data_IF_896991516768
#
_entry.id   IF_896991516768
#
_cell.length_a   1.000
_cell.length_b   1.000
_cell.length_c   1.000
_cell.angle_alpha   90.00
_cell.angle_beta   90.00
_cell.angle_gamma   90.00
#
_symmetry.space_group_name_H-M   'P 1'
#
loop_
_entity.id
_entity.type
_entity.pdbx_description
1 polymer ?
#
# COMPACT_ATOMS: atom_id res chain seq x y z
N UNK A 1 -0.56 12.01 16.32
CA UNK A 1 0.85 11.07 16.50
C UNK A 1 -0.16 10.00 15.33
N UNK A 2 -1.62 9.75 15.45
CA UNK A 2 -2.09 8.73 14.84
C UNK A 2 -2.72 8.92 13.65
N UNK A 3 -2.75 10.18 13.26
CA UNK A 3 -3.71 10.69 11.99
C UNK A 3 -2.15 11.07 10.95
N UNK A 4 -1.15 11.05 11.24
CA UNK A 4 -0.36 11.49 10.04
C UNK A 4 1.13 10.12 9.94
N UNK A 5 0.76 9.16 9.37
CA UNK A 5 2.53 8.35 9.48
C UNK A 5 3.64 8.94 9.84
N UNK A 6 3.43 10.14 9.30
CA UNK A 6 4.87 10.47 9.15
C UNK A 6 5.01 11.63 10.67
N UNK A 7 4.25 11.49 11.29
CA UNK A 7 4.29 12.07 12.52
C UNK A 7 4.67 13.56 12.82
N UNK A 8 3.67 14.29 11.53
CA UNK A 8 3.60 15.93 11.94
C UNK A 8 2.84 16.37 12.97
N UNK A 9 3.52 17.40 13.64
CA UNK A 9 2.37 17.78 14.45
C UNK A 9 0.83 18.43 13.16
N UNK A 10 -0.04 17.93 13.47
CA UNK A 10 -1.12 18.79 13.31
C UNK A 10 -2.11 20.03 13.94
N UNK A 11 -2.26 21.09 13.59
CA UNK A 11 -2.71 21.83 14.51
C UNK A 11 -4.29 21.58 14.82
N UNK A 12 -4.74 21.83 15.41
CA UNK A 12 -6.67 21.86 15.64
C UNK A 12 -7.33 22.30 14.50
N UNK A 13 -6.76 23.43 14.01
CA UNK A 13 -7.46 23.96 12.61
C UNK A 13 -7.61 23.09 11.21
N UNK A 14 -6.22 22.69 11.88
CA UNK A 14 -5.98 21.34 10.39
C UNK A 14 -7.12 20.42 10.32
N UNK A 15 -7.37 19.93 11.67
CA UNK A 15 -8.30 19.15 12.05
C UNK A 15 -9.60 19.25 11.98
N UNK A 16 -10.16 20.90 12.22
CA UNK A 16 -11.47 21.44 11.77
C UNK A 16 -11.40 21.51 10.29
N UNK A 17 -10.73 21.80 9.70
CA UNK A 17 -10.93 22.08 8.09
C UNK A 17 -11.24 20.21 8.06
N UNK A 18 -10.27 19.31 8.27
CA UNK A 18 -10.99 18.42 7.86
C UNK A 18 -12.13 17.47 8.16
N UNK A 19 -12.32 17.69 9.19
CA UNK A 19 -13.82 17.81 10.04
C UNK A 19 -14.85 18.27 9.12
N UNK A 20 -14.47 19.29 8.43
CA UNK A 20 -15.62 19.94 8.01
C UNK A 20 -16.31 20.88 8.77
N UNK A 21 -15.87 21.49 9.87
CA UNK A 21 -16.69 22.24 10.64
C UNK A 21 -16.96 23.68 10.07
N UNK A 22 -18.34 24.18 10.14
CA UNK A 22 -18.65 25.09 9.96
C UNK A 22 -17.94 26.63 10.38
N UNK A 23 -17.27 26.41 11.21
CA UNK A 23 -16.86 27.87 11.45
C UNK A 23 -15.42 27.15 12.51
N UNK A 24 -14.04 27.88 11.66
CA UNK A 24 -12.72 27.86 12.01
C UNK A 24 -12.04 29.36 12.37
N UNK A 25 -11.92 29.01 13.39
CA UNK A 25 -11.51 30.72 14.52
C UNK A 25 -10.07 30.56 14.63
N UNK A 26 -9.15 31.32 14.49
CA UNK A 26 -7.76 32.22 14.37
C UNK A 26 -7.74 33.03 16.15
N UNK A 27 -6.61 32.18 16.86
CA UNK A 27 -6.37 32.74 18.27
C UNK A 27 -6.49 34.62 18.04
N UNK A 28 -7.56 35.20 18.54
CA UNK A 28 -7.77 36.06 18.51
C UNK A 28 -6.49 37.59 18.96
N UNK A 29 -5.66 36.77 20.03
CA UNK A 29 -4.58 37.79 20.22
C UNK A 29 -3.40 37.14 19.88
N UNK A 30 -1.89 38.02 19.70
CA UNK A 30 -1.07 37.22 19.59
C UNK A 30 -0.58 36.76 21.23
N UNK A 31 0.59 35.88 21.31
CA UNK A 31 0.70 35.37 22.39
C UNK A 31 1.57 36.09 23.15
N UNK A 32 1.29 36.53 24.08
CA UNK A 32 2.19 37.12 25.54
C UNK A 32 1.53 38.65 25.90
N UNK A 33 0.33 39.34 24.59
CA UNK A 33 -0.38 40.15 24.82
C UNK A 33 -1.04 40.13 25.89
N UNK A 34 -1.13 41.18 26.81
CA UNK A 34 -1.43 41.69 28.27
C UNK A 34 -3.20 41.82 27.74
N UNK A 35 -4.37 41.25 28.12
CA UNK A 35 -4.97 40.83 28.04
C UNK A 35 -5.97 42.21 28.92
N UNK A 36 -7.18 43.26 28.57
CA UNK A 36 -8.36 44.08 29.04
C UNK A 36 -9.25 42.56 29.81
N UNK A 37 -9.99 43.02 30.26
CA UNK A 37 -11.63 42.28 30.78
C UNK A 37 -12.36 41.45 29.64
N UNK A 38 -12.34 42.73 28.85
CA UNK A 38 -13.53 42.33 27.53
C UNK A 38 -12.64 41.33 26.53
N UNK A 39 -11.60 41.72 26.22
CA UNK A 39 -10.56 41.16 25.81
C UNK A 39 -10.39 39.41 26.25
N UNK A 40 -10.10 39.10 27.66
CA UNK A 40 -10.62 38.00 28.34
C UNK A 40 -11.60 37.44 28.03
N UNK A 41 -12.94 37.57 27.71
CA UNK A 41 -14.48 37.41 27.25
C UNK A 41 -14.05 36.90 26.19
N UNK A 42 -13.35 36.99 24.55
CA UNK A 42 -12.71 37.48 23.43
C UNK A 42 -12.56 35.51 23.64
N UNK A 43 -11.12 35.61 24.53
CA UNK A 43 -10.29 34.77 24.19
C UNK A 43 -11.08 33.41 24.91
N UNK A 44 -11.64 33.44 26.32
CA UNK A 44 -12.34 32.55 26.51
C UNK A 44 -13.78 31.55 25.69
N UNK A 45 -13.98 32.63 24.55
CA UNK A 45 -14.20 31.79 23.71
C UNK A 45 -13.97 31.19 22.61
N UNK A 46 -12.59 31.72 22.14
CA UNK A 46 -12.06 31.05 21.21
C UNK A 46 -11.38 29.54 21.80
N UNK A 47 -11.26 29.71 23.49
CA UNK A 47 -11.01 28.73 23.94
C UNK A 47 -12.21 27.78 24.02
N UNK A 48 -13.22 27.58 24.00
CA UNK A 48 -14.80 26.92 24.44
C UNK A 48 -14.91 26.70 22.74
N UNK A 49 -14.67 27.09 21.74
CA UNK A 49 -14.46 26.87 20.17
C UNK A 49 -13.76 25.39 20.11
N UNK A 50 -12.09 25.83 20.67
CA UNK A 50 -11.26 25.20 20.66
C UNK A 50 -11.33 23.58 21.08
N UNK A 51 -12.09 23.72 22.26
CA UNK A 51 -12.62 22.29 23.25
C UNK A 51 -13.57 22.17 22.64
N UNK A 52 -14.76 22.41 21.96
CA UNK A 52 -15.84 21.81 20.98
C UNK A 52 -14.99 21.13 19.90
N UNK A 53 -14.42 21.87 19.14
CA UNK A 53 -13.37 21.29 18.25
C UNK A 53 -12.27 19.78 18.50
N UNK A 54 -11.94 19.95 19.67
CA UNK A 54 -11.66 18.94 20.57
C UNK A 54 -12.55 17.63 20.68
N UNK A 55 -13.80 18.09 20.80
CA UNK A 55 -14.44 16.91 21.61
C UNK A 55 -15.38 16.68 19.87
N UNK A 56 -16.06 17.31 19.34
CA UNK A 56 -16.20 16.50 17.52
C UNK A 56 -14.88 15.58 17.20
N UNK A 57 -13.35 16.01 17.83
CA UNK A 57 -12.29 14.89 17.19
C UNK A 57 -12.12 13.91 17.71
N UNK A 58 -12.81 13.94 19.00
CA UNK A 58 -12.99 12.81 19.89
C UNK A 58 -13.70 12.17 19.69
N UNK A 59 -15.05 11.98 19.04
CA UNK A 59 -16.34 11.50 18.98
C UNK A 59 -15.98 10.99 17.39
N UNK A 60 -14.82 11.03 16.87
CA UNK A 60 -14.43 10.43 15.22
C UNK A 60 -13.24 9.32 15.44
N UNK A 61 -12.76 9.86 16.62
CA UNK A 61 -11.96 8.71 17.19
C UNK A 61 -12.22 7.49 17.87
N UNK A 62 -13.86 7.81 18.20
CA UNK A 62 -14.12 6.43 18.80
C UNK A 62 -13.79 5.02 18.90
N UNK A 63 -13.85 4.63 17.24
CA UNK A 63 -13.65 3.83 16.84
C UNK A 63 -12.25 3.36 16.82
N UNK A 64 -11.25 4.13 16.18
CA UNK A 64 -10.03 3.85 16.52
C UNK A 64 -9.42 3.51 18.07
N UNK A 65 -10.20 4.12 18.92
CA UNK A 65 -9.61 4.50 20.72
C UNK A 65 -10.27 2.86 20.38
N UNK A 66 -11.51 2.34 20.25
CA UNK A 66 -12.34 1.13 20.95
C UNK A 66 -11.42 -0.22 20.01
N UNK A 67 -11.03 0.09 18.90
CA UNK A 67 -9.90 -0.64 18.12
C UNK A 67 -8.78 -1.56 19.15
N UNK A 68 -8.15 -0.27 19.47
CA UNK A 68 -6.95 -0.44 20.40
C UNK A 68 -7.18 -0.67 21.87
N UNK A 69 -8.85 -0.08 22.11
CA UNK A 69 -8.46 -1.03 24.20
C UNK A 69 -9.02 -2.86 23.68
N UNK A 70 -9.41 -3.40 22.48
CA UNK A 70 -9.47 -4.22 22.32
C UNK A 70 -8.42 -5.33 21.99
N UNK A 71 -7.90 -4.26 21.17
CA UNK A 71 -6.41 -5.43 21.01
C UNK A 71 -5.53 -5.56 22.31
N UNK A 72 -5.53 -4.59 23.30
CA UNK A 72 -4.84 -4.27 24.03
C UNK A 72 -5.02 -5.32 25.48
N UNK A 73 -6.55 -5.49 25.75
CA UNK A 73 -7.09 -6.40 26.11
C UNK A 73 -6.74 -7.70 26.12
N UNK A 74 -6.78 -7.89 24.79
CA UNK A 74 -6.85 -9.40 23.99
C UNK A 74 -5.59 -9.74 23.90
N UNK A 75 -4.33 -9.43 23.75
CA UNK A 75 -3.10 -9.63 23.27
C UNK A 75 -1.96 -9.59 24.95
N UNK A 76 -2.89 -8.57 25.90
CA UNK A 76 -2.17 -7.91 26.96
C UNK A 76 -1.33 -7.38 26.92
N UNK A 77 -0.90 -6.31 25.36
CA UNK A 77 0.05 -5.15 25.48
C UNK A 77 -0.82 -3.90 24.97
N UNK A 78 -0.23 -3.25 25.21
CA UNK A 78 -1.04 -2.07 24.93
C UNK A 78 -0.47 -1.32 23.81
N UNK A 79 -2.02 -1.20 23.02
CA UNK A 79 -2.08 -0.57 21.64
C UNK A 79 -2.22 0.70 21.56
N UNK A 80 -2.37 1.89 22.88
CA UNK A 80 -3.03 2.45 22.77
C UNK A 80 -2.26 3.73 22.20
N UNK A 81 -0.98 3.87 22.07
CA UNK A 81 -0.05 4.72 21.35
C UNK A 81 0.29 4.27 20.02
N UNK A 82 0.14 3.70 19.40
CA UNK A 82 0.68 2.79 18.25
C UNK A 82 -0.02 3.28 17.66
N UNK A 83 0.47 3.92 15.76
CA UNK A 83 -0.40 4.28 15.11
C UNK A 83 -0.62 2.58 13.96
N UNK A 84 -1.50 2.69 12.73
CA UNK A 84 -1.45 1.63 12.18
C UNK A 84 -0.70 0.42 11.95
N UNK A 85 0.42 1.32 11.64
CA UNK A 85 1.60 0.21 10.91
C UNK A 85 2.62 -0.16 11.86
N UNK A 86 2.34 0.30 13.34
CA UNK A 86 3.33 -0.04 14.43
C UNK A 86 2.38 -1.21 15.33
N UNK A 87 0.89 -1.12 15.09
CA UNK A 87 0.04 -2.24 15.37
C UNK A 87 0.31 -3.29 14.60
N UNK A 88 0.13 -3.67 13.49
CA UNK A 88 0.59 -4.27 12.45
C UNK A 88 2.13 -5.22 12.80
N UNK A 89 3.07 -4.31 12.82
CA UNK A 89 4.69 -4.65 12.49
C UNK A 89 4.82 -5.54 14.39
N UNK A 90 4.09 -4.57 15.74
CA UNK A 90 3.92 -5.87 16.62
C UNK A 90 3.47 -6.66 16.76
N UNK A 91 2.10 -6.83 16.27
CA UNK A 91 1.35 -8.17 15.84
C UNK A 91 2.12 -9.52 14.96
N UNK A 92 2.97 -9.36 13.99
CA UNK A 92 3.58 -9.67 13.43
C UNK A 92 4.61 -10.45 14.08
N UNK A 93 5.49 -9.28 14.70
CA UNK A 93 6.73 -9.63 15.87
C UNK A 93 6.18 -11.15 16.78
N UNK A 94 5.31 -10.41 17.29
CA UNK A 94 4.80 -11.26 18.52
C UNK A 94 4.50 -12.59 17.97
N UNK A 95 4.00 -13.02 17.24
CA UNK A 95 3.72 -13.90 15.89
C UNK A 95 4.82 -15.01 15.69
N UNK A 96 5.87 -14.32 15.42
CA UNK A 96 7.25 -14.66 14.89
C UNK A 96 7.89 -15.30 16.24
N UNK A 97 7.91 -14.59 17.29
CA UNK A 97 8.24 -14.73 18.95
C UNK A 97 7.82 -16.10 19.54
N UNK A 98 6.65 -16.27 19.27
CA UNK A 98 5.79 -16.98 19.83
C UNK A 98 6.06 -18.67 18.95
N UNK A 99 6.75 -18.47 17.89
CA UNK A 99 7.62 -19.37 16.51
C UNK A 99 8.98 -19.62 17.32
N UNK A 100 9.68 -19.08 18.11
CA UNK A 100 10.88 -18.84 18.37
C UNK A 100 11.50 -17.97 17.20
N UNK A 101 11.34 -17.83 16.30
CA UNK A 101 12.29 -16.64 16.01
C UNK A 101 12.47 -15.34 16.46
N UNK A 102 13.76 -15.49 16.54
CA UNK A 102 14.20 -13.69 17.29
C UNK A 102 14.35 -12.84 16.20
N UNK A 103 13.49 -11.58 16.62
CA UNK A 103 13.36 -10.87 15.74
C UNK A 103 14.21 -9.61 16.55
N UNK A 104 14.72 -10.01 17.63
CA UNK A 104 16.11 -8.56 18.36
C UNK A 104 17.08 -9.37 19.08
N UNK A 105 17.76 -8.72 19.23
CA UNK A 105 18.83 -8.83 19.59
C UNK A 105 19.06 -8.29 21.31
N UNK A 106 19.36 -9.53 22.33
CA UNK A 106 19.86 -8.57 23.64
C UNK A 106 20.96 -7.72 23.69
N UNK A 107 20.93 -6.18 24.20
CA UNK A 107 22.50 -5.58 24.44
C UNK A 107 21.80 -4.85 26.16
N UNK A 108 23.13 -4.87 26.53
CA UNK A 108 23.05 -3.96 27.58
C UNK A 108 21.96 -3.35 28.01
N UNK A 109 21.90 -2.24 27.19
CA UNK A 109 21.01 -0.63 26.74
C UNK A 109 19.44 -1.00 26.38
N UNK A 110 19.23 -2.40 25.63
CA UNK A 110 17.98 -2.73 25.58
C UNK A 110 18.34 -3.90 24.47
N UNK A 111 17.33 -3.56 23.16
CA UNK A 111 16.87 -4.41 22.63
C UNK A 111 17.53 -3.99 20.57
N UNK A 112 18.18 -4.36 20.11
CA UNK A 112 18.85 -3.89 18.51
C UNK A 112 17.53 -5.23 17.69
N UNK A 113 17.21 -4.42 16.44
CA UNK A 113 16.64 -5.29 15.96
C UNK A 113 17.56 -5.84 15.12
N UNK A 114 17.24 -7.83 14.99
CA UNK A 114 18.08 -8.37 14.27
C UNK A 114 17.67 -8.15 12.12
N UNK A 115 18.70 -8.09 11.10
CA UNK A 115 18.51 -7.56 10.33
C UNK A 115 19.22 -8.34 9.03
N UNK A 116 18.95 -8.11 7.90
CA UNK A 116 19.97 -8.69 6.61
C UNK A 116 20.56 -7.82 6.16
N UNK A 117 21.94 -7.40 6.35
CA UNK A 117 22.26 -5.94 5.67
C UNK A 117 23.16 -6.64 4.51
N UNK A 118 22.30 -5.78 3.49
CA UNK A 118 23.31 -6.09 1.89
C UNK A 118 24.23 -4.80 1.29
N UNK A 119 25.62 -5.10 1.18
CA UNK A 119 26.37 -4.01 0.37
C UNK A 119 26.26 -3.78 -0.93
N UNK A 120 25.34 -4.53 -1.59
CA UNK A 120 24.84 -4.38 -3.01
C UNK A 120 23.74 -5.84 -2.89
N UNK A 121 22.85 -5.23 -4.04
CA UNK A 121 22.05 -6.24 -4.81
C UNK A 121 22.49 -5.94 -6.74
N UNK A 122 22.13 -7.46 -6.95
CA UNK A 122 22.34 -7.46 -8.24
C UNK A 122 20.62 -7.72 -8.48
N UNK A 123 20.04 -6.79 -9.32
CA UNK A 123 18.75 -6.99 -9.52
C UNK A 123 18.14 -7.78 -10.42
N UNK A 124 18.94 -8.62 -11.38
CA UNK A 124 19.01 -9.90 -11.88
C UNK A 124 18.50 -11.02 -10.83
N UNK A 125 19.21 -11.09 -10.08
CA UNK A 125 19.27 -12.38 -8.91
C UNK A 125 17.82 -12.02 -8.10
N UNK A 126 17.03 -11.16 -7.89
CA UNK A 126 15.94 -10.96 -7.33
C UNK A 126 14.85 -11.40 -8.43
N UNK A 127 14.99 -11.05 -9.44
CA UNK A 127 13.40 -11.60 -10.41
C UNK A 127 13.30 -12.80 -10.57
N UNK A 128 11.66 -13.27 -10.53
CA UNK A 128 11.46 -14.39 -10.87
C UNK A 128 11.87 -15.67 -12.25
N UNK A 129 12.57 -16.63 -11.67
CA UNK A 129 12.92 -17.23 -13.20
C UNK A 129 11.77 -17.41 -14.24
N UNK A 130 10.22 -17.48 -14.18
CA UNK A 130 9.03 -17.42 -14.95
C UNK A 130 8.83 -16.05 -15.19
N UNK A 131 9.35 -14.90 -14.61
CA UNK A 131 9.36 -13.80 -15.30
C UNK A 131 9.61 -14.17 -16.84
N UNK A 132 8.98 -13.35 -18.31
CA UNK A 132 8.99 -13.64 -19.21
C UNK A 132 8.17 -12.65 -19.87
N UNK A 133 9.23 -11.77 -20.72
CA UNK A 133 8.16 -10.71 -21.66
C UNK A 133 8.19 -10.57 -22.64
N UNK A 134 7.60 -10.60 -23.82
CA UNK A 134 7.45 -10.68 -25.29
C UNK A 134 7.43 -9.46 -25.76
N UNK A 135 6.81 -8.59 -25.15
CA UNK A 135 6.99 -6.95 -25.99
C UNK A 135 8.37 -6.40 -26.10
N UNK A 136 8.97 -5.59 -27.09
CA UNK A 136 10.08 -5.60 -26.97
C UNK A 136 10.42 -4.12 -26.17
N UNK A 137 9.53 -3.41 -26.18
CA UNK A 137 9.75 -2.16 -24.70
C UNK A 137 9.93 -2.91 -23.31
N UNK A 138 9.26 -3.94 -22.58
CA UNK A 138 8.95 -4.72 -21.52
C UNK A 138 10.40 -5.68 -21.43
N UNK A 139 10.99 -6.12 -22.55
CA UNK A 139 11.77 -6.92 -22.54
C UNK A 139 13.35 -6.02 -22.39
N UNK A 140 13.01 -5.11 -23.08
CA UNK A 140 14.13 -3.88 -22.85
C UNK A 140 14.35 -3.61 -21.38
N UNK A 141 13.64 -2.89 -20.60
CA UNK A 141 13.01 -2.77 -19.22
C UNK A 141 13.36 -4.00 -18.04
N UNK A 142 13.35 -5.69 -18.58
CA UNK A 142 13.63 -6.38 -17.81
C UNK A 142 14.93 -6.73 -18.19
N UNK A 143 15.51 -6.12 -19.01
CA UNK A 143 16.72 -6.84 -19.75
C UNK A 143 17.59 -5.55 -19.00
N UNK A 144 17.17 -4.38 -18.90
CA UNK A 144 18.27 -3.22 -18.24
C UNK A 144 17.98 -3.54 -16.78
N UNK A 145 17.18 -3.49 -16.34
CA UNK A 145 16.84 -3.96 -14.71
C UNK A 145 17.95 -5.26 -13.90
N UNK A 146 17.49 -6.19 -14.76
CA UNK A 146 18.67 -7.29 -14.67
C UNK A 146 19.98 -7.24 -14.26
N UNK A 147 20.50 -6.63 -15.62
CA UNK A 147 21.69 -6.08 -15.45
C UNK A 147 22.48 -4.85 -14.64
N UNK A 148 21.49 -4.53 -13.80
CA UNK A 148 21.82 -3.12 -13.18
C UNK A 148 22.02 -3.87 -11.38
N UNK A 149 23.15 -3.17 -10.70
CA UNK A 149 23.24 -3.40 -8.80
C UNK A 149 23.02 -2.19 -8.63
N UNK A 150 22.61 -2.55 -7.45
CA UNK A 150 22.48 -0.99 -6.46
C UNK A 150 23.05 -1.48 -5.15
N UNK A 151 23.43 -0.43 -4.33
CA UNK A 151 24.03 -0.45 -2.80
C UNK A 151 22.43 0.30 -2.35
N UNK A 152 21.73 0.94 -3.02
CA UNK A 152 20.73 1.89 -2.27
C UNK A 152 19.35 1.04 -2.85
N UNK A 153 18.16 0.80 -2.20
CA UNK A 153 16.86 0.44 -2.50
C UNK A 153 16.04 1.96 -3.05
N UNK A 154 16.09 2.76 -2.25
CA UNK A 154 15.59 4.17 -2.17
C UNK A 154 16.05 4.60 -3.61
N UNK A 155 15.59 5.46 -4.44
CA UNK A 155 15.67 6.04 -5.35
C UNK A 155 17.22 5.21 -6.74
N UNK A 156 16.96 4.20 -6.32
CA UNK A 156 17.73 3.19 -7.05
C UNK A 156 17.36 2.63 -8.92
N UNK A 157 15.94 2.84 -8.84
CA UNK A 157 14.96 3.00 -10.09
C UNK A 157 14.21 4.12 -9.99
N UNK A 158 15.39 4.90 -11.39
CA UNK A 158 14.74 6.12 -11.67
C UNK A 158 14.54 6.89 -13.30
N UNK A 159 13.42 7.46 -13.53
CA UNK A 159 13.62 7.73 -14.88
C UNK A 159 13.29 6.59 -15.86
N UNK A 160 13.31 5.63 -15.62
CA UNK A 160 12.79 4.74 -16.61
C UNK A 160 11.63 4.10 -16.95
N UNK A 161 11.40 4.55 -18.27
CA UNK A 161 10.11 4.80 -18.94
C UNK A 161 10.22 3.64 -20.00
N UNK A 162 9.30 3.34 -20.25
CA UNK A 162 8.74 2.73 -21.86
C UNK A 162 7.58 3.37 -22.75
N UNK A 163 7.21 3.19 -23.80
CA UNK A 163 5.64 3.58 -24.54
C UNK A 163 5.54 2.37 -24.76
N UNK A 164 4.61 1.80 -24.70
CA UNK A 164 3.67 0.42 -24.88
C UNK A 164 1.82 0.89 -25.45
N UNK A 165 1.88 0.51 -26.61
CA UNK A 165 0.50 1.33 -27.20
C UNK A 165 0.00 2.15 -26.88
N UNK A 166 0.74 2.95 -26.75
CA UNK A 166 0.69 4.69 -26.68
C UNK A 166 0.65 5.11 -25.61
N UNK A 167 1.15 4.33 -24.14
CA UNK A 167 0.70 4.45 -22.83
C UNK A 167 2.33 4.97 -22.45
N UNK A 168 2.35 5.46 -21.36
CA UNK A 168 3.74 5.80 -20.88
C UNK A 168 3.76 5.08 -19.54
N UNK A 169 4.64 4.20 -19.76
CA UNK A 169 4.84 3.17 -18.48
C UNK A 169 5.93 3.49 -17.22
N UNK A 170 6.09 4.31 -16.49
CA UNK A 170 7.47 4.65 -15.35
C UNK A 170 7.02 3.85 -14.59
N UNK A 171 8.60 3.55 -14.61
CA UNK A 171 8.72 2.16 -13.25
C UNK A 171 9.76 2.75 -11.88
N UNK A 172 9.37 2.17 -11.11
CA UNK A 172 9.58 2.99 -9.51
C UNK A 172 9.99 2.46 -8.11
N UNK A 173 10.52 2.29 -7.33
CA UNK A 173 10.85 1.71 -6.11
C UNK A 173 9.37 1.71 -5.50
N UNK A 174 8.35 2.61 -5.57
CA UNK A 174 6.84 2.02 -5.85
C UNK A 174 5.91 1.53 -6.64
N UNK A 175 6.23 1.27 -7.72
CA UNK A 175 5.47 0.71 -8.00
C UNK A 175 5.76 0.63 -9.51
N UNK A 176 4.26 0.01 -11.08
CA UNK A 176 4.18 0.65 -12.02
C UNK A 176 3.42 1.52 -11.66
N UNK A 177 3.28 2.36 -12.72
CA UNK A 177 2.34 3.86 -13.30
C UNK A 177 2.40 3.97 -14.54
N UNK A 178 1.08 4.24 -15.27
CA UNK A 178 0.90 4.58 -16.56
C UNK A 178 -0.59 4.97 -16.18
N UNK A 179 -0.66 6.26 -17.05
CA UNK A 179 -2.55 6.23 -16.91
C UNK A 179 -2.54 7.19 -18.38
N UNK A 180 -3.80 7.21 -19.23
CA UNK A 180 -3.85 7.94 -19.93
C UNK A 180 -5.07 9.49 -19.49
N UNK A 181 -3.48 10.40 -18.82
CA UNK A 181 -4.49 11.65 -18.18
C UNK A 181 -5.46 12.51 -18.81
N UNK A 182 -5.92 13.01 -17.71
CA UNK A 182 -7.51 14.09 -17.91
C UNK A 182 -7.98 13.56 -18.78
N UNK A 183 -8.63 12.28 -19.00
CA UNK A 183 -9.74 11.50 -19.48
C UNK A 183 -10.79 11.36 -19.11
N UNK A 184 -11.78 11.04 -19.74
CA UNK A 184 -13.23 10.22 -19.06
C UNK A 184 -13.57 9.26 -20.46
N UNK A 185 -13.62 8.23 -19.71
CA UNK A 185 -14.22 7.05 -20.48
C UNK A 185 -15.63 6.93 -20.16
N UNK A 186 -16.40 6.33 -21.43
CA UNK A 186 -17.86 6.13 -20.85
C UNK A 186 -17.91 4.27 -21.51
N UNK A 187 -18.18 3.60 -20.77
CA UNK A 187 -18.97 2.41 -21.37
C UNK A 187 -20.13 2.31 -22.22
N UNK A 188 -20.57 1.79 -23.09
CA UNK A 188 -21.71 1.60 -23.97
C UNK A 188 -21.70 -0.02 -23.99
N UNK A 189 -23.26 -0.51 -25.03
CA UNK A 189 -23.17 -1.40 -25.26
C UNK A 189 -21.94 -2.07 -26.28
N UNK A 190 -21.39 -2.00 -27.00
CA UNK A 190 -20.26 -2.28 -27.65
C UNK A 190 -19.01 -2.40 -25.98
N UNK A 191 -18.69 -1.25 -25.69
CA UNK A 191 -17.31 -1.02 -24.96
C UNK A 191 -17.72 -1.63 -23.40
N UNK A 192 -16.95 -2.28 -22.92
CA UNK A 192 -16.91 -2.81 -21.43
C UNK A 192 -15.56 -2.01 -21.35
N UNK A 193 -15.62 -1.05 -19.38
CA UNK A 193 -14.47 -0.48 -19.15
C UNK A 193 -14.42 -1.74 -17.64
N UNK A 194 -12.92 -2.42 -16.92
CA UNK A 194 -12.62 -2.91 -16.27
C UNK A 194 -11.43 -2.47 -15.60
N UNK A 195 -11.29 -2.51 -14.19
CA UNK A 195 -9.85 -3.07 -13.38
C UNK A 195 -9.80 -3.96 -13.13
N UNK A 196 -8.54 -4.73 -12.74
CA UNK A 196 -8.30 -6.06 -12.57
C UNK A 196 -7.29 -5.74 -11.56
N UNK A 197 -7.27 -5.70 -10.35
CA UNK A 197 -6.79 -5.74 -9.05
C UNK A 197 -6.35 -6.39 -8.18
N UNK A 198 -5.12 -7.24 -8.39
CA UNK A 198 -4.41 -8.29 -7.64
C UNK A 198 -4.83 -8.02 -5.63
N UNK A 199 -5.16 -9.60 -5.74
CA UNK A 199 -5.75 -9.08 -4.12
C UNK A 199 -4.32 -9.52 -2.99
N UNK A 200 -4.68 -8.30 -2.45
CA UNK A 200 -3.47 -8.37 -1.65
C UNK A 200 -1.82 -8.25 -2.08
N UNK A 201 -1.80 -8.02 -3.49
CA UNK A 201 -0.31 -7.92 -3.89
C UNK A 201 0.60 -8.25 -3.67
N UNK A 202 1.10 -7.60 -2.64
CA UNK A 202 2.24 -7.81 -2.04
C UNK A 202 2.37 -9.37 -0.66
N UNK A 203 1.22 -8.61 -0.24
CA UNK A 203 1.54 -10.53 0.45
C UNK A 203 1.24 -12.08 -0.09
N UNK A 204 0.03 -11.43 -1.02
CA UNK A 204 -0.07 -13.06 -2.05
C UNK A 204 1.61 -13.24 -2.59
N UNK A 205 2.05 -12.34 -3.39
CA UNK A 205 3.52 -12.83 -4.08
C UNK A 205 4.68 -13.14 -2.69
N UNK A 206 4.55 -12.55 -1.61
CA UNK A 206 5.60 -13.28 -0.55
C UNK A 206 5.11 -14.47 -0.40
N UNK A 207 3.61 -14.70 -0.25
CA UNK A 207 3.22 -16.21 0.57
C UNK A 207 3.56 -17.01 -1.14
N UNK A 208 2.94 -16.97 -2.15
CA UNK A 208 3.00 -17.62 -2.98
C UNK A 208 4.35 -18.12 -3.63
N UNK A 209 5.29 -17.33 -3.54
CA UNK A 209 6.60 -17.21 -3.92
C UNK A 209 7.81 -17.76 -2.71
N UNK A 210 7.38 -18.12 -1.47
CA UNK A 210 8.06 -17.90 -0.17
C UNK A 210 8.92 -17.10 -0.12
N UNK A 211 8.80 -15.81 0.02
CA UNK A 211 9.77 -14.87 0.17
C UNK A 211 9.51 -14.56 1.44
N UNK A 212 10.86 -14.12 2.17
CA UNK A 212 11.02 -13.95 3.28
C UNK A 212 12.48 -12.88 3.65
N UNK A 213 12.46 -12.44 4.86
CA UNK A 213 13.84 -11.65 5.25
C UNK A 213 14.59 -12.49 5.46
N UNK A 214 15.66 -12.66 5.18
CA UNK A 214 16.76 -14.31 4.92
C UNK A 214 17.18 -14.11 6.34
N UNK A 215 17.23 -13.34 7.44
CA UNK A 215 17.61 -13.96 8.95
C UNK A 215 16.33 -13.96 9.57
N UNK A 216 15.06 -13.91 9.04
CA UNK A 216 13.70 -14.40 9.46
C UNK A 216 13.16 -16.17 9.32
N UNK A 217 13.95 -16.57 8.45
CA UNK A 217 14.12 -18.32 8.21
C UNK A 217 13.15 -18.51 7.62
N UNK A 218 12.66 -19.65 7.78
CA UNK A 218 11.36 -20.51 6.83
C UNK A 218 10.16 -20.45 7.86
N UNK A 219 10.09 -20.03 8.78
CA UNK A 219 9.12 -19.83 9.87
C UNK A 219 7.90 -18.32 9.57
N UNK A 220 8.79 -17.67 8.87
CA UNK A 220 8.69 -16.07 8.37
C UNK A 220 7.13 -16.24 7.21
N UNK A 221 7.48 -17.04 6.40
CA UNK A 221 6.32 -17.28 5.18
C UNK A 221 5.38 -18.45 5.80
N UNK A 222 5.56 -19.15 6.63
CA UNK A 222 4.10 -19.86 7.22
C UNK A 222 3.40 -19.02 8.03
N UNK A 223 3.87 -18.34 9.29
CA UNK A 223 3.19 -17.56 9.85
C UNK A 223 2.78 -16.58 8.75
N UNK A 224 2.85 -15.93 7.90
CA UNK A 224 2.56 -14.90 7.50
C UNK A 224 1.19 -15.25 6.02
N UNK A 225 1.26 -16.86 5.76
CA UNK A 225 0.25 -17.33 5.28
C UNK A 225 -0.62 -17.75 5.72
N UNK A 226 -0.44 -17.99 7.67
CA UNK A 226 -1.40 -18.00 8.35
C UNK A 226 -1.89 -16.88 8.81
N UNK A 227 -1.76 -15.75 8.79
CA UNK A 227 -2.00 -14.51 8.61
C UNK A 227 -3.35 -14.49 7.92
N UNK A 228 -2.43 -14.30 6.59
CA UNK A 228 -3.66 -14.31 5.80
C UNK A 228 -4.43 -15.65 5.36
N UNK A 229 -4.56 -16.26 5.76
CA UNK A 229 -5.58 -17.15 6.17
C UNK A 229 -6.71 -16.71 7.14
N UNK A 230 -6.38 -16.51 8.08
CA UNK A 230 -6.83 -16.18 9.20
C UNK A 230 -7.93 -15.12 9.21
N UNK A 231 -6.93 -13.77 7.99
CA UNK A 231 -8.05 -12.76 7.86
C UNK A 231 -8.80 -13.20 7.20
N UNK A 232 -9.01 -14.01 6.27
CA UNK A 232 -10.31 -14.53 5.56
C UNK A 232 -11.57 -14.66 6.21
N UNK A 233 -11.00 -15.18 7.73
CA UNK A 233 -12.24 -16.37 8.24
C UNK A 233 -12.59 -15.10 8.85
N UNK A 234 -12.28 -13.51 9.25
CA UNK A 234 -12.75 -12.62 9.59
C UNK A 234 -13.76 -11.49 9.17
N UNK A 235 -14.66 -11.27 9.29
CA UNK A 235 -15.44 -10.63 8.90
C UNK A 235 -14.75 -8.92 8.31
N UNK A 236 -14.87 -8.75 7.26
CA UNK A 236 -14.59 -6.93 7.39
C UNK A 236 -15.03 -6.32 7.84
N UNK A 237 -14.29 -4.81 8.83
CA UNK A 237 -14.69 -4.45 9.78
C UNK A 237 -14.12 -4.99 10.77
N UNK A 238 -14.11 -5.45 11.61
CA UNK A 238 -13.85 -6.39 12.56
C UNK A 238 -12.46 -5.80 12.74
N UNK A 239 -12.27 -5.80 13.93
CA UNK A 239 -10.75 -5.39 14.98
C UNK A 239 -9.97 -6.31 14.60
N UNK A 240 -10.09 -7.79 14.32
CA UNK A 240 -9.21 -8.88 14.23
C UNK A 240 -8.66 -8.67 12.46
N UNK A 241 -10.01 -8.43 11.58
CA UNK A 241 -9.47 -8.30 10.11
C UNK A 241 -8.95 -7.25 9.62
N UNK A 242 -9.02 -6.04 11.08
CA UNK A 242 -8.35 -4.78 10.51
C UNK A 242 -6.75 -4.60 10.76
N UNK A 243 -6.38 -5.64 12.18
CA UNK A 243 -5.21 -5.76 12.35
C UNK A 243 -4.67 -6.46 11.64
N UNK A 244 -5.15 -7.65 11.45
CA UNK A 244 -4.32 -8.52 10.21
C UNK A 244 -4.28 -7.89 8.71
N UNK A 245 -4.85 -6.48 8.16
CA UNK A 245 -4.69 -6.04 6.96
C UNK A 245 -3.36 -5.09 7.25
N UNK A 246 -3.36 -4.09 8.22
CA UNK A 246 -2.59 -3.74 9.23
C UNK A 246 -0.89 -4.54 8.71
N UNK A 247 -1.41 -5.77 9.75
CA UNK A 247 0.01 -6.56 9.80
C UNK A 247 1.07 -7.16 8.32
N UNK A 248 0.33 -7.47 7.74
CA UNK A 248 0.45 -8.09 6.59
C UNK A 248 0.50 -6.82 5.50
N UNK A 249 0.10 -5.74 5.26
CA UNK A 249 0.32 -4.77 4.26
C UNK A 249 1.46 -3.96 4.72
N UNK A 250 1.58 -3.67 5.58
CA UNK A 250 2.74 -3.29 6.73
C UNK A 250 3.96 -3.69 6.49
N UNK A 251 4.19 -4.80 6.54
CA UNK A 251 5.09 -5.94 6.28
C UNK A 251 6.55 -5.44 5.29
N UNK A 252 5.43 -5.78 4.00
CA UNK A 252 7.14 -5.04 3.08
C UNK A 252 7.18 -3.74 3.06
N UNK A 253 6.44 -2.44 3.43
CA UNK A 253 7.23 -1.01 3.50
C UNK A 253 8.25 -1.33 5.10
N UNK A 254 7.83 -1.91 6.08
CA UNK A 254 8.80 -2.30 7.18
C UNK A 254 10.40 -3.14 6.49
N UNK A 255 10.12 -3.54 5.53
CA UNK A 255 11.22 -4.56 5.27
C UNK A 255 12.03 -3.34 4.07
N UNK A 256 12.04 -2.47 3.95
CA UNK A 256 12.77 -1.30 3.23
C UNK A 256 13.11 0.14 4.61
N UNK A 257 12.89 -0.53 5.95
CA UNK A 257 13.21 0.72 6.93
C UNK A 257 14.17 0.20 8.18
N UNK A 258 15.25 0.92 7.59
CA UNK A 258 16.65 0.38 8.23
C UNK A 258 16.22 0.37 10.29
N UNK A 259 15.25 0.47 11.02
CA UNK A 259 15.05 0.14 12.03
C UNK A 259 14.02 -0.89 12.24
N UNK A 260 13.77 -1.54 11.14
CA UNK A 260 12.59 -2.71 11.31
C UNK A 260 13.91 -3.95 11.79
N UNK A 261 12.83 -5.27 12.15
CA UNK A 261 13.54 -6.10 12.43
C UNK A 261 12.61 -7.03 11.07
N UNK A 262 12.57 -6.41 9.73
CA UNK A 262 12.10 -7.19 8.79
C UNK A 262 12.66 -6.35 8.14
N UNK A 263 13.88 -5.70 7.96
CA UNK A 263 14.69 -5.24 7.05
C UNK A 263 15.46 -5.85 6.41
N UNK A 264 15.72 -6.15 4.96
CA UNK A 264 16.23 -7.16 4.19
C UNK A 264 15.98 -6.52 2.69
N UNK A 265 16.64 -5.76 2.13
CA UNK A 265 16.42 -4.62 0.85
C UNK A 265 16.46 -5.92 -0.33
N UNK A 266 16.70 -7.03 -0.31
CA UNK A 266 16.61 -8.26 -1.22
C UNK A 266 15.42 -8.19 -1.45
N UNK A 267 14.45 -9.19 0.12
CA UNK A 267 13.43 -9.24 0.10
C UNK A 267 12.35 -8.26 -0.26
N UNK A 268 12.41 -6.70 -0.15
CA UNK A 268 11.69 -5.37 -0.80
C UNK A 268 12.08 -5.79 -2.42
N UNK A 269 13.16 -5.84 -2.69
CA UNK A 269 13.40 -5.60 -4.14
C UNK A 269 12.68 -6.65 -5.07
N UNK A 270 12.93 -7.63 -4.35
CA UNK A 270 11.50 -9.33 -5.01
C UNK A 270 10.55 -8.85 -5.21
N UNK A 271 9.80 -7.87 -4.57
CA UNK A 271 8.65 -7.73 -3.81
C UNK A 271 8.17 -6.80 -5.35
N UNK A 272 8.83 -5.61 -5.05
CA UNK A 272 8.53 -4.47 -5.78
C UNK A 272 9.19 -4.94 -7.70
N UNK A 273 10.35 -5.09 -7.64
CA UNK A 273 10.59 -5.57 -8.90
C UNK A 273 9.70 -6.59 -10.11
N UNK A 274 9.52 -7.72 -9.16
CA UNK A 274 8.28 -8.79 -9.70
C UNK A 274 6.99 -8.50 -9.91
N UNK A 275 6.56 -7.50 -8.83
CA UNK A 275 5.12 -6.85 -8.75
C UNK A 275 5.01 -6.38 -10.60
N UNK A 276 6.13 -5.11 -10.35
CA UNK A 276 6.20 -4.58 -12.07
C UNK A 276 6.31 -5.34 -13.23
N UNK A 277 7.02 -6.34 -13.19
CA UNK A 277 7.09 -7.42 -14.23
C UNK A 277 5.71 -7.99 -15.00
N UNK A 278 5.60 -8.33 -13.24
CA UNK A 278 4.23 -9.32 -13.67
C UNK A 278 3.23 -8.67 -14.09
N UNK A 279 2.76 -7.69 -13.56
CA UNK A 279 1.65 -6.89 -14.71
C UNK A 279 2.12 -6.36 -16.21
N UNK A 280 3.58 -6.19 -16.31
CA UNK A 280 3.82 -5.92 -17.74
C UNK A 280 3.21 -7.62 -18.25
N UNK A 281 3.88 -8.33 -17.54
CA UNK A 281 3.12 -10.01 -18.81
C UNK A 281 1.72 -9.93 -18.92
N UNK A 282 1.12 -9.47 -17.72
CA UNK A 282 -0.36 -9.04 -17.85
C UNK A 282 -1.18 -8.49 -19.22
N UNK A 283 0.02 -7.36 -18.99
CA UNK A 283 -0.48 -6.24 -20.48
C UNK A 283 -0.41 -6.40 -21.08
N UNK A 284 0.87 -6.81 -21.32
CA UNK A 284 1.17 -7.66 -22.92
C UNK A 284 0.56 -8.39 -23.48
N UNK A 285 -0.48 -9.34 -22.83
CA UNK A 285 -1.15 -10.18 -23.53
C UNK A 285 -2.87 -9.41 -23.36
N UNK A 286 -3.38 -8.75 -23.03
CA UNK A 286 -4.06 -8.43 -22.89
C UNK A 286 -3.97 -7.05 -24.01
N UNK A 287 -3.44 -6.16 -24.52
CA UNK A 287 -3.12 -5.55 -25.77
C UNK A 287 -3.15 -6.48 -26.94
N UNK A 288 -2.94 -7.76 -27.00
CA UNK A 288 -3.19 -8.64 -28.01
C UNK A 288 -4.74 -8.75 -28.62
N UNK A 289 -5.93 -8.57 -27.46
CA UNK A 289 -6.98 -8.37 -27.53
C UNK A 289 -7.08 -7.25 -28.58
N UNK A 290 -8.23 -7.13 -29.93
CA UNK A 290 -8.59 -6.19 -30.84
C UNK A 290 -9.12 -4.92 -30.16
N UNK A 291 -8.86 -4.26 -30.56
CA UNK A 291 -9.47 -2.94 -29.84
C UNK A 291 -9.51 -2.29 -28.25
N UNK A 292 -8.64 -3.87 -28.03
CA UNK A 292 -8.37 -3.36 -25.97
C UNK A 292 -7.39 -1.77 -26.07
N UNK A 293 -8.14 -1.08 -24.95
CA UNK A 293 -7.07 0.01 -24.94
C UNK A 293 -6.49 0.27 -23.50
N UNK A 294 -5.28 0.19 -23.12
CA UNK A 294 -4.85 0.38 -21.35
C UNK A 294 -4.84 1.91 -21.16
N UNK A 295 -5.77 1.95 -20.29
CA UNK A 295 -6.75 3.23 -19.63
C UNK A 295 -5.36 3.63 -18.30
N UNK A 296 -5.33 2.87 -17.25
CA UNK A 296 -4.52 3.20 -15.85
C UNK A 296 -3.97 1.75 -15.28
N UNK A 297 -2.34 1.76 -15.11
CA UNK A 297 -1.81 0.75 -14.38
C UNK A 297 -1.15 1.92 -12.88
N UNK A 298 -1.64 1.08 -11.95
CA UNK A 298 -1.65 1.60 -10.36
C UNK A 298 -1.21 0.95 -9.70
N UNK A 299 0.14 0.45 -9.63
CA UNK A 299 0.78 -0.14 -8.43
C UNK A 299 0.78 -2.14 -8.48
N UNK A 300 -1.10 -2.24 -7.97
CA UNK A 300 -1.55 -3.40 -7.86
C UNK A 300 -2.83 -3.74 -8.82
N UNK A 301 -3.12 -3.34 -9.93
CA UNK A 301 -4.15 -3.05 -10.65
C UNK A 301 -3.66 -2.45 -12.03
N UNK A 302 -4.62 -3.15 -12.63
CA UNK A 302 -4.73 -3.14 -14.51
C UNK A 302 -5.98 -2.44 -14.92
N UNK A 303 -5.97 -1.48 -15.20
CA UNK A 303 -7.61 -0.51 -16.05
C UNK A 303 -7.68 -0.55 -17.69
N UNK A 304 -8.49 -1.14 -18.49
CA UNK A 304 -8.38 -0.50 -20.05
C UNK A 304 -9.86 -0.91 -20.14
N UNK A 305 -10.69 -0.63 -21.33
CA UNK A 305 -11.58 -0.76 -22.08
C UNK A 305 -11.18 -1.18 -23.11
N UNK A 306 -12.26 -2.14 -23.85
CA UNK A 306 -12.24 -3.12 -24.80
C UNK A 306 -13.92 -3.39 -25.18
N UNK A 307 -13.84 -4.24 -26.34
CA UNK A 307 -15.19 -4.40 -27.03
C UNK A 307 -15.66 -5.76 -26.21
N UNK A 308 -16.77 -5.52 -25.32
CA UNK A 308 -17.84 -6.50 -24.95
C UNK A 308 -17.82 -7.90 -25.30
N UNK A 309 -17.93 -7.89 -26.78
CA UNK A 309 -17.48 -9.62 -27.73
C UNK A 309 -16.12 -10.12 -27.13
N UNK A 310 -15.27 -9.65 -26.87
CA UNK A 310 -13.25 -10.13 -26.49
C UNK A 310 -13.90 -10.48 -25.15
N UNK A 311 -14.86 -10.39 -24.03
CA UNK A 311 -15.11 -11.05 -22.69
C UNK A 311 -14.17 -11.83 -22.31
N UNK A 312 -14.85 -12.99 -23.00
CA UNK A 312 -14.25 -14.34 -22.82
C UNK A 312 -12.60 -14.66 -23.11
N UNK A 313 -12.22 -13.44 -24.67
CA UNK A 313 -10.82 -13.62 -24.18
C UNK A 313 -10.16 -12.66 -23.06
N UNK A 314 -10.55 -11.69 -22.78
CA UNK A 314 -9.92 -10.66 -21.51
C UNK A 314 -9.38 -12.00 -20.32
N UNK A 315 -10.78 -12.54 -20.04
CA UNK A 315 -11.13 -13.34 -18.81
C UNK A 315 -10.28 -14.88 -19.06
N UNK A 316 -10.21 -15.40 -20.19
CA UNK A 316 -8.80 -16.14 -20.63
C UNK A 316 -7.20 -15.92 -20.25
N UNK A 317 -7.22 -14.66 -20.64
CA UNK A 317 -5.83 -13.94 -20.18
C UNK A 317 -5.74 -13.66 -18.92
N UNK A 318 -6.87 -13.17 -18.38
CA UNK A 318 -5.96 -12.96 -16.54
C UNK A 318 -6.46 -14.19 -15.98
N UNK A 319 -7.05 -15.47 -16.96
CA UNK A 319 -7.18 -16.62 -15.96
C UNK A 319 -5.80 -17.73 -16.07
N UNK A 320 -5.26 -16.93 -17.47
CA UNK A 320 -3.60 -17.76 -17.35
C UNK A 320 -2.90 -17.05 -16.68
N UNK A 321 -2.83 -16.23 -16.60
CA UNK A 321 -1.95 -15.01 -15.86
C UNK A 321 -2.03 -15.64 -14.15
N UNK A 322 -3.57 -15.69 -13.46
CA UNK A 322 -3.19 -16.13 -12.51
C UNK A 322 -2.70 -17.75 -11.91
N UNK A 323 -3.43 -18.31 -13.28
CA UNK A 323 -2.68 -19.72 -12.95
C UNK A 323 -1.25 -19.73 -12.86
N UNK A 324 -0.55 -18.86 -13.63
CA UNK A 324 1.04 -18.84 -13.62
C UNK A 324 1.65 -17.65 -12.27
N UNK A 325 0.59 -17.08 -11.85
CA UNK A 325 1.43 -16.41 -11.19
C UNK A 325 1.28 -17.02 -9.63
N UNK A 326 0.16 -17.93 -9.60
CA UNK A 326 -0.58 -18.32 -8.09
C UNK A 326 -1.32 -17.18 -7.57
N UNK A 327 -2.00 -15.67 -7.95
CA UNK A 327 -2.21 -14.77 -7.86
C UNK A 327 -3.23 -14.69 -8.00
N UNK A 328 -4.69 -13.89 -7.28
CA UNK A 328 -5.78 -13.82 -7.59
C UNK A 328 -6.46 -12.24 -8.54
N UNK A 329 -7.29 -12.11 -9.34
CA UNK A 329 -7.41 -10.63 -9.73
C UNK A 329 -8.90 -10.85 -9.46
N UNK A 330 -8.79 -9.78 -8.80
CA UNK A 330 -10.55 -8.98 -8.33
C UNK A 330 -10.92 -8.06 -9.21
N UNK A 331 -12.25 -8.36 -9.84
CA UNK A 331 -12.76 -7.53 -11.14
C UNK A 331 -13.88 -6.16 -10.86
N UNK A 332 -13.53 -5.37 -10.93
CA UNK A 332 -14.21 -3.97 -10.95
C UNK A 332 -15.00 -3.77 -12.60
N UNK A 333 -15.88 -3.42 -12.79
CA UNK A 333 -16.89 -3.32 -14.05
C UNK A 333 -17.35 -1.41 -13.75
N UNK A 334 -16.86 -0.37 -14.63
CA UNK A 334 -17.05 1.22 -14.50
C UNK A 334 -18.36 1.27 -16.08
N UNK A 335 -19.37 1.98 -15.54
CA UNK A 335 -20.11 2.79 -15.98
C UNK A 335 -19.40 4.10 -16.77
N UNK A 336 -18.83 4.67 -15.83
CA UNK A 336 -17.60 6.10 -15.98
C UNK A 336 -16.77 5.27 -15.57
N UNK A 337 -15.22 6.31 -15.95
CA UNK A 337 -14.16 6.30 -15.43
C UNK A 337 -13.48 7.41 -15.95
N UNK A 338 -12.91 8.41 -14.73
CA UNK A 338 -13.10 9.87 -14.93
C UNK A 338 -11.51 9.79 -14.44
N UNK A 339 -10.02 10.15 -15.16
CA UNK A 339 -9.08 10.06 -14.32
C UNK A 339 -8.30 11.83 -14.44
N UNK A 340 -7.92 12.53 -13.57
CA UNK A 340 -7.09 13.30 -13.82
C UNK A 340 -5.42 12.55 -14.24
N UNK A 341 -5.23 11.33 -13.49
CA UNK A 341 -3.94 10.79 -13.33
C UNK A 341 -4.20 9.27 -12.80
N UNK A 342 -3.23 8.54 -12.78
CA UNK A 342 -3.31 7.16 -12.26
C UNK A 342 -3.69 6.86 -10.60
N UNK A 343 -3.40 7.93 -9.75
CA UNK A 343 -3.94 7.96 -8.42
C UNK A 343 -5.33 8.40 -8.32
N UNK A 344 -5.19 9.26 -9.23
CA UNK A 344 -6.75 10.56 -8.88
C UNK A 344 -7.14 10.05 -10.13
N UNK A 345 -8.92 9.30 -9.93
CA UNK A 345 -9.49 9.19 -10.36
C UNK A 345 -11.36 8.75 -9.66
N UNK A 346 -12.78 9.14 -10.45
CA UNK A 346 -13.56 8.98 -10.02
C UNK A 346 -13.96 7.57 -11.08
N UNK A 347 -14.48 6.09 -10.39
CA UNK A 347 -15.22 5.44 -11.10
C UNK A 347 -16.68 5.02 -10.52
N UNK A 348 -17.72 5.13 -11.71
CA UNK A 348 -18.96 4.99 -11.35
C UNK A 348 -18.93 3.29 -11.66
N UNK A 349 -19.42 2.59 -10.77
CA UNK A 349 -19.44 0.81 -11.04
C UNK A 349 -20.92 1.06 -11.65
N UNK A 350 -20.87 -0.56 -11.99
CA UNK A 350 -21.83 -0.84 -12.96
C UNK A 350 -23.19 -1.82 -12.09
#
# INVERSE_FOLDING_TARGET
>A
KHFDNMARATSLKTLEIAMRMDDIEDLPFPVGTVLTRDEIEELHRYNLHDVIATIYFYVRCIPEIEFREVLTKRYDRNFMNHNDTKIGKDYLIMKLEESGVKCFIKTPTGRIPRQTLRPSIKLGDVIFPYVKLEHPEFRRIHETLAAKTITETKGSIKDLTCIVDGLSYKFGTGGLHASDDCKIFKADDEYAIEMRDVTSYYPSMAIVNNLRPLHLGDQFPLIYGDMFKQRRSYPKGTPENAMLKLALNGTYGDSNNIYSPFYDPFFCMQITLNGQLLLCMLVEQLIKTPNLRMININTDGVGFIYPRKYRSHVDAVCGWWEKLTLLGLETEEYSLFAQRDCNNYIGVEV
#
